data_IF_464747797300
#
_entry.id   IF_464747797300
#
_cell.length_a   1.000
_cell.length_b   1.000
_cell.length_c   1.000
_cell.angle_alpha   90.00
_cell.angle_beta   90.00
_cell.angle_gamma   90.00
#
_symmetry.space_group_name_H-M   'P 1'
#
loop_
_entity.id
_entity.type
_entity.pdbx_description
1 polymer ?
#
# COMPACT_ATOMS: atom_id res chain seq x y z
N UNK A 1 -13.27 21.13 1.12
CA UNK A 1 -13.70 20.32 1.06
C UNK A 1 -12.56 19.29 1.63
N UNK A 2 -12.66 18.89 3.15
CA UNK A 2 -12.01 17.95 3.63
C UNK A 2 -12.16 16.49 3.14
N UNK A 3 -11.86 15.63 1.20
CA UNK A 3 -12.02 14.33 1.30
C UNK A 3 -11.20 13.48 2.24
N UNK A 4 -11.44 13.48 3.58
CA UNK A 4 -11.50 12.28 4.19
C UNK A 4 -11.28 11.07 3.47
N UNK A 5 -10.23 10.51 2.86
CA UNK A 5 -9.99 9.20 2.09
C UNK A 5 -10.51 7.35 3.19
N UNK A 6 -10.57 7.88 4.28
CA UNK A 6 -11.74 7.04 5.47
C UNK A 6 -13.15 7.19 5.58
N UNK A 7 -13.39 8.81 5.43
CA UNK A 7 -14.57 9.58 5.84
C UNK A 7 -15.45 9.79 4.71
N UNK A 8 -16.08 9.65 4.10
CA UNK A 8 -17.06 10.09 3.13
C UNK A 8 -18.58 10.72 3.81
N UNK A 9 -18.46 12.36 3.97
CA UNK A 9 -19.92 13.42 3.92
C UNK A 9 -20.28 13.00 2.80
N UNK A 10 -21.90 12.43 3.27
CA UNK A 10 -22.96 12.28 2.42
C UNK A 10 -23.94 13.44 2.46
N UNK A 11 -23.34 14.52 2.55
CA UNK A 11 -24.36 15.79 2.81
C UNK A 11 -24.99 16.03 4.24
N UNK A 12 -24.73 17.27 3.96
CA UNK A 12 -25.25 18.17 5.60
C UNK A 12 -23.63 17.76 6.74
N UNK A 13 -24.54 17.49 8.13
CA UNK A 13 -23.67 16.67 8.81
C UNK A 13 -23.74 15.13 9.33
N UNK A 14 -23.92 14.26 8.08
CA UNK A 14 -23.89 13.09 8.04
C UNK A 14 -22.75 12.41 7.16
N UNK A 15 -22.10 11.55 8.06
CA UNK A 15 -20.71 11.55 7.75
C UNK A 15 -21.12 9.36 7.37
N UNK A 16 -20.51 8.73 6.93
CA UNK A 16 -19.77 7.43 6.19
C UNK A 16 -18.99 6.99 6.08
N UNK A 17 -18.72 5.45 6.57
CA UNK A 17 -17.44 5.05 6.82
C UNK A 17 -17.79 3.58 6.03
N UNK A 18 -17.22 3.28 5.15
CA UNK A 18 -16.92 1.87 4.05
C UNK A 18 -15.86 1.34 4.84
N UNK A 19 -16.12 0.21 5.29
CA UNK A 19 -15.39 -0.92 5.86
C UNK A 19 -15.39 -2.12 5.10
N UNK A 20 -14.67 -3.33 4.96
CA UNK A 20 -14.77 -4.34 4.40
C UNK A 20 -14.01 -5.43 5.23
N UNK A 21 -14.47 -5.99 6.08
CA UNK A 21 -14.52 -6.85 7.07
C UNK A 21 -15.05 -8.50 6.44
N UNK A 22 -14.19 -9.29 6.64
CA UNK A 22 -14.69 -10.78 6.23
C UNK A 22 -15.37 -10.73 4.70
N UNK A 23 -14.98 -10.57 3.77
CA UNK A 23 -15.34 -10.22 2.83
C UNK A 23 -16.99 -9.11 2.61
N UNK A 24 -17.68 -9.09 3.40
CA UNK A 24 -18.27 -8.07 3.65
C UNK A 24 -18.47 -6.95 4.06
N UNK A 25 -19.26 -6.00 3.39
CA UNK A 25 -18.66 -4.73 3.07
C UNK A 25 -19.96 -4.40 3.60
N UNK A 26 -19.02 -3.29 5.50
CA UNK A 26 -19.78 -2.93 6.60
C UNK A 26 -19.80 -1.54 6.07
N UNK A 27 -21.25 -1.00 5.99
CA UNK A 27 -21.04 0.26 6.28
C UNK A 27 -21.69 0.87 6.86
N UNK A 28 -21.33 1.75 7.51
CA UNK A 28 -21.60 2.54 8.90
C UNK A 28 -21.55 4.30 8.83
N UNK A 29 -23.29 4.50 8.96
CA UNK A 29 -23.42 6.15 8.98
C UNK A 29 -23.86 6.43 10.55
N UNK A 30 -22.94 7.76 10.60
CA UNK A 30 -23.53 9.18 11.39
C UNK A 30 -23.93 10.16 11.55
N UNK A 31 -24.75 10.94 12.23
CA UNK A 31 -25.20 11.90 12.40
C UNK A 31 -23.48 12.75 13.67
N UNK A 32 -23.12 13.33 12.77
CA UNK A 32 -21.96 14.16 13.16
C UNK A 32 -20.05 12.82 13.03
N UNK A 33 -19.35 14.19 13.18
CA UNK A 33 -18.07 13.10 12.55
C UNK A 33 -17.88 12.08 14.23
N UNK A 34 -18.02 13.15 15.40
CA UNK A 34 -18.08 12.19 16.31
C UNK A 34 -18.29 10.21 16.48
N UNK A 35 -19.25 10.48 16.05
CA UNK A 35 -20.11 8.83 16.45
C UNK A 35 -19.24 8.38 15.10
N UNK A 36 -19.22 8.71 14.01
CA UNK A 36 -18.65 7.96 12.82
C UNK A 36 -17.30 7.52 13.34
N UNK A 37 -16.18 8.45 13.73
CA UNK A 37 -14.88 8.00 14.29
C UNK A 37 -14.72 6.95 15.22
N UNK A 38 -15.38 7.29 16.27
CA UNK A 38 -15.16 6.31 17.69
C UNK A 38 -15.64 5.04 16.73
N UNK A 39 -16.97 4.70 16.23
CA UNK A 39 -17.18 3.58 15.70
C UNK A 39 -16.28 2.76 14.77
N UNK A 40 -15.55 3.62 13.76
CA UNK A 40 -14.41 3.42 12.73
C UNK A 40 -13.36 2.78 13.91
N UNK A 41 -12.80 3.52 15.02
CA UNK A 41 -11.42 2.98 15.58
C UNK A 41 -11.51 1.76 16.27
N UNK A 42 -12.88 1.62 16.64
CA UNK A 42 -13.44 0.31 17.64
C UNK A 42 -13.04 -0.32 16.53
N UNK A 43 -13.35 -0.46 15.23
CA UNK A 43 -13.27 -1.37 13.97
C UNK A 43 -11.71 -1.56 13.99
N UNK A 44 -10.62 -0.83 14.22
CA UNK A 44 -9.72 -0.78 13.74
C UNK A 44 -8.86 -1.86 14.73
N UNK A 45 -9.43 -1.29 16.28
CA UNK A 45 -8.82 -1.94 17.44
C UNK A 45 -9.26 -3.29 17.88
N UNK A 46 -10.36 -3.44 17.79
CA UNK A 46 -10.97 -4.31 18.37
C UNK A 46 -11.01 -5.56 16.90
N UNK A 47 -11.38 -5.46 15.85
CA UNK A 47 -11.15 -6.48 14.77
C UNK A 47 -9.16 -6.69 14.16
N UNK A 48 -9.06 -6.00 14.93
CA UNK A 48 -7.58 -5.67 14.31
C UNK A 48 -7.42 -5.68 12.95
N UNK A 49 -8.66 -4.95 12.54
CA UNK A 49 -8.50 -4.04 10.85
C UNK A 49 -7.89 -2.96 10.97
N UNK A 50 -7.25 -3.09 9.43
CA UNK A 50 -6.26 -1.56 9.02
C UNK A 50 -7.20 -1.16 8.16
N UNK A 51 -6.75 0.51 7.74
CA UNK A 51 -7.58 0.94 6.41
C UNK A 51 -6.82 0.68 5.34
N UNK A 52 -7.57 0.37 4.23
CA UNK A 52 -6.79 -0.03 2.73
C UNK A 52 -5.74 1.45 2.54
N UNK A 53 -4.34 0.90 2.12
CA UNK A 53 -3.19 1.82 1.63
C UNK A 53 -2.84 2.38 3.21
N UNK A 54 -3.33 1.89 4.58
CA UNK A 54 -1.95 2.14 5.10
C UNK A 54 -0.74 1.53 5.08
N UNK A 55 -0.70 0.03 4.89
CA UNK A 55 0.35 -0.82 4.80
C UNK A 55 1.13 -0.87 3.03
N UNK A 56 2.02 -1.24 2.53
CA UNK A 56 2.45 -1.32 1.30
C UNK A 56 2.83 -3.29 1.25
N UNK A 57 2.31 -3.97 0.22
CA UNK A 57 1.97 -4.95 0.28
C UNK A 57 3.63 -5.50 0.24
N UNK A 58 4.22 -6.51 1.05
CA UNK A 58 5.25 -7.03 0.53
C UNK A 58 5.13 -8.29 -0.62
N UNK A 59 5.87 -8.29 -1.39
CA UNK A 59 5.85 -9.18 -2.77
C UNK A 59 6.39 -10.71 -2.29
N UNK A 60 5.76 -11.23 -3.61
CA UNK A 60 6.57 -13.01 -3.45
C UNK A 60 7.04 -12.91 -4.80
N UNK A 61 7.55 -14.04 -5.39
CA UNK A 61 7.80 -14.70 -6.73
C UNK A 61 6.60 -14.54 -7.90
N UNK A 62 5.48 -14.53 -7.30
CA UNK A 62 4.07 -13.62 -7.70
C UNK A 62 4.09 -12.63 -8.09
N UNK A 63 4.86 -11.78 -8.28
CA UNK A 63 5.07 -10.28 -8.67
C UNK A 63 5.50 -10.59 -10.31
N UNK A 64 6.05 -11.56 -10.73
CA UNK A 64 6.52 -11.77 -11.98
C UNK A 64 4.78 -12.27 -12.59
N UNK A 65 4.20 -11.74 -13.48
CA UNK A 65 3.15 -11.75 -14.07
C UNK A 65 3.65 -12.58 -16.05
N UNK A 66 3.18 -13.65 -16.21
CA UNK A 66 3.19 -14.32 -17.50
C UNK A 66 2.10 -12.82 -18.62
N UNK A 67 2.67 -12.69 -19.67
CA UNK A 67 1.96 -11.77 -20.35
C UNK A 67 2.25 -12.52 -21.87
N UNK A 68 1.06 -13.06 -22.65
CA UNK A 68 1.16 -14.13 -23.99
C UNK A 68 0.42 -13.13 -24.61
N UNK A 69 0.86 -12.69 -26.15
CA UNK A 69 0.39 -12.19 -27.01
C UNK A 69 0.53 -12.84 -28.42
N UNK A 70 -0.41 -12.69 -28.86
CA UNK A 70 -0.16 -13.10 -30.50
C UNK A 70 -0.05 -11.84 -31.10
N UNK A 71 0.60 -12.47 -31.88
CA UNK A 71 1.19 -11.41 -33.28
C UNK A 71 0.37 -11.62 -34.33
N UNK A 72 0.32 -10.50 -35.08
CA UNK A 72 -0.52 -10.28 -36.58
C UNK A 72 -0.07 -11.89 -37.54
N UNK A 73 0.92 -12.21 -37.25
CA UNK A 73 1.26 -13.48 -37.79
C UNK A 73 0.45 -14.83 -37.59
N UNK A 74 -0.06 -14.49 -36.54
CA UNK A 74 -1.00 -15.89 -35.94
C UNK A 74 -0.08 -16.70 -34.34
N UNK A 75 1.71 -16.34 -34.69
CA UNK A 75 2.54 -16.83 -33.60
C UNK A 75 2.26 -16.33 -31.97
N UNK A 76 1.84 -16.97 -31.29
CA UNK A 76 1.97 -16.46 -29.66
C UNK A 76 3.41 -16.51 -28.93
N UNK A 77 3.73 -15.46 -28.28
CA UNK A 77 4.99 -15.62 -27.61
C UNK A 77 4.53 -14.98 -26.10
N UNK A 78 4.85 -15.46 -25.25
CA UNK A 78 4.65 -15.23 -23.73
C UNK A 78 6.24 -14.62 -23.44
N UNK A 79 6.14 -13.24 -22.94
CA UNK A 79 6.38 -12.75 -21.72
C UNK A 79 6.38 -12.41 -19.79
N UNK A 80 7.61 -12.22 -19.50
CA UNK A 80 7.13 -12.07 -18.17
C UNK A 80 7.43 -11.00 -17.56
N UNK A 81 6.64 -10.32 -17.29
CA UNK A 81 6.47 -8.96 -16.72
C UNK A 81 6.41 -8.71 -15.08
N UNK A 82 7.60 -8.15 -14.63
CA UNK A 82 7.79 -7.86 -13.62
C UNK A 82 7.16 -6.33 -13.06
N UNK A 83 5.90 -5.87 -12.31
CA UNK A 83 5.45 -4.80 -11.71
C UNK A 83 6.49 -4.38 -10.63
N UNK A 84 7.85 -3.57 -11.21
CA UNK A 84 8.79 -3.13 -10.15
C UNK A 84 8.54 -1.81 -10.20
N UNK A 85 9.33 -1.46 -9.04
CA UNK A 85 9.25 -0.01 -8.11
C UNK A 85 10.71 0.29 -7.96
N UNK A 86 11.29 1.83 -8.17
CA UNK A 86 12.42 1.94 -8.09
C UNK A 86 12.30 2.04 -6.26
N UNK A 87 13.81 1.81 -5.65
CA UNK A 87 13.60 1.87 -4.12
C UNK A 87 13.48 2.87 -3.54
N UNK A 88 14.61 3.87 -4.64
CA UNK A 88 14.95 5.33 -3.91
C UNK A 88 13.59 6.58 -3.92
N UNK A 89 12.58 6.29 -4.89
CA UNK A 89 11.60 6.91 -4.70
C UNK A 89 9.83 6.34 -4.70
N UNK A 90 9.98 5.10 -5.04
CA UNK A 90 9.02 3.96 -5.61
C UNK A 90 8.23 3.99 -6.63
N UNK A 91 8.90 4.73 -7.48
CA UNK A 91 8.47 5.32 -9.50
C UNK A 91 8.12 3.60 -9.45
N UNK A 92 7.13 3.88 -10.25
CA UNK A 92 6.26 2.15 -11.15
C UNK A 92 7.44 2.25 -12.45
N UNK A 93 8.35 1.55 -12.62
CA UNK A 93 8.52 1.06 -13.44
C UNK A 93 8.99 -0.35 -14.04
N UNK A 94 7.88 -1.04 -15.22
CA UNK A 94 8.08 -2.14 -15.28
C UNK A 94 9.33 -3.28 -15.98
N UNK A 95 9.60 -3.82 -15.77
CA UNK A 95 10.31 -4.38 -16.86
C UNK A 95 10.15 -6.10 -17.28
N UNK A 96 10.03 -6.01 -18.55
CA UNK A 96 9.57 -7.26 -19.48
C UNK A 96 11.20 -8.51 -19.30
N UNK A 97 10.54 -9.80 -19.39
CA UNK A 97 11.84 -10.71 -19.93
C UNK A 97 11.16 -11.47 -20.69
N UNK A 98 12.34 -11.97 -21.61
CA UNK A 98 11.44 -13.45 -22.35
C UNK A 98 11.45 -14.89 -21.61
N UNK A 99 12.64 -14.56 -20.78
CA UNK A 99 12.50 -16.06 -20.29
C UNK A 99 11.88 -15.71 -18.46
N UNK A 100 11.57 -16.85 -18.10
CA UNK A 100 11.14 -16.89 -16.82
C UNK A 100 12.38 -16.79 -15.71
N UNK A 101 13.67 -17.44 -16.03
CA UNK A 101 14.74 -17.69 -14.99
C UNK A 101 15.37 -16.62 -14.85
N UNK A 102 15.29 -15.77 -16.24
CA UNK A 102 16.02 -14.29 -16.12
C UNK A 102 14.93 -13.40 -15.05
N UNK A 103 13.96 -13.52 -15.50
CA UNK A 103 12.66 -12.73 -14.37
C UNK A 103 13.07 -12.52 -12.96
N UNK A 104 13.53 -14.62 -12.71
CA UNK A 104 13.30 -14.86 -11.31
C UNK A 104 14.92 -14.60 -10.72
N UNK A 105 15.82 -14.29 -11.63
CA UNK A 105 17.17 -14.06 -11.36
C UNK A 105 17.10 -12.21 -11.03
N UNK A 106 16.65 -11.70 -12.13
CA UNK A 106 16.76 -10.09 -11.46
C UNK A 106 15.40 -9.88 -10.26
N UNK A 107 14.21 -10.74 -10.65
CA UNK A 107 13.43 -10.38 -9.28
C UNK A 107 13.53 -10.50 -7.71
N UNK A 108 14.66 -11.62 -7.33
CA UNK A 108 15.01 -12.23 -6.56
C UNK A 108 15.81 -11.39 -5.65
N UNK A 109 16.88 -10.19 -6.05
CA UNK A 109 17.47 -9.66 -5.41
C UNK A 109 16.14 -8.17 -5.09
N UNK A 110 15.82 -7.92 -5.97
CA UNK A 110 15.09 -6.92 -6.00
C UNK A 110 13.82 -7.13 -4.79
N UNK A 111 13.49 -7.93 -4.74
CA UNK A 111 11.61 -8.18 -4.08
C UNK A 111 12.29 -8.15 -2.22
N UNK A 112 13.63 -8.83 -2.16
CA UNK A 112 14.46 -9.29 -1.23
C UNK A 112 14.47 -7.43 -0.43
N UNK A 113 15.15 -6.40 -1.52
CA UNK A 113 15.46 -5.17 -0.60
C UNK A 113 14.06 -4.60 -0.63
N UNK A 114 13.21 -4.40 -1.54
CA UNK A 114 11.80 -3.95 -1.55
C UNK A 114 10.85 -4.19 -0.45
N UNK A 115 10.86 -5.76 0.22
CA UNK A 115 9.98 -5.93 1.21
C UNK A 115 10.94 -5.57 2.35
N UNK A 116 12.71 -5.30 2.50
CA UNK A 116 12.99 -4.88 3.39
C UNK A 116 12.68 -3.73 4.27
N UNK A 117 12.42 -2.82 3.31
CA UNK A 117 11.90 -1.27 2.99
C UNK A 117 10.45 -1.30 3.47
N UNK A 118 9.77 -2.33 2.93
CA UNK A 118 7.98 -2.58 2.95
C UNK A 118 8.07 -2.96 5.05
N UNK A 119 8.82 -3.25 4.92
CA UNK A 119 8.55 -3.95 6.88
C UNK A 119 9.08 -2.87 7.53
N UNK A 120 9.78 -2.02 7.65
CA UNK A 120 10.46 -1.06 8.24
C UNK A 120 9.23 -0.19 8.12
N UNK A 121 8.66 0.62 6.81
CA UNK A 121 7.77 1.30 6.43
C UNK A 121 6.57 1.39 7.56
N UNK A 122 6.24 -0.17 7.01
CA UNK A 122 4.28 -0.41 7.73
C UNK A 122 4.59 -0.61 8.84
N UNK A 123 6.11 -0.87 9.55
CA UNK A 123 6.11 -0.93 11.18
C UNK A 123 5.58 0.54 12.02
N UNK A 124 6.45 1.36 11.03
CA UNK A 124 6.40 2.81 11.24
C UNK A 124 4.77 3.55 11.14
N UNK A 125 4.81 2.71 10.29
CA UNK A 125 3.54 3.29 10.23
C UNK A 125 1.98 2.43 10.77
N UNK A 126 2.01 1.58 10.98
CA UNK A 126 1.49 0.71 12.28
C UNK A 126 1.28 1.52 13.67
N UNK A 127 2.84 2.13 14.01
CA UNK A 127 2.75 2.76 15.07
C UNK A 127 1.96 4.08 15.17
N UNK A 128 2.32 4.73 14.18
CA UNK A 128 1.64 6.21 13.71
C UNK A 128 0.83 5.66 13.30
N UNK A 129 -0.03 5.12 12.97
CA UNK A 129 -1.48 4.98 13.38
C UNK A 129 -2.40 4.45 14.81
N UNK A 130 -1.69 4.16 15.33
CA UNK A 130 -2.01 3.45 16.81
C UNK A 130 -1.74 5.20 17.97
N UNK A 131 -0.81 5.56 17.35
CA UNK A 131 -0.90 7.24 18.00
C UNK A 131 -2.27 8.02 17.37
N UNK A 132 -2.67 7.78 16.16
CA UNK A 132 -3.61 8.80 15.38
C UNK A 132 -5.06 8.47 16.12
N UNK A 133 -5.18 6.96 16.27
CA UNK A 133 -6.68 6.42 16.91
C UNK A 133 -6.60 6.76 18.39
N UNK A 134 -5.82 6.86 19.19
CA UNK A 134 -5.39 7.63 20.62
C UNK A 134 -5.89 9.31 20.31
N UNK A 135 -5.57 9.81 19.54
CA UNK A 135 -4.94 11.94 19.16
C UNK A 135 -6.77 11.99 18.93
N UNK A 136 -7.32 10.94 17.74
CA UNK A 136 -9.01 10.51 17.33
C UNK A 136 -9.96 10.67 18.77
N UNK A 137 -9.82 9.99 19.27
CA UNK A 137 -10.83 9.70 20.83
C UNK A 137 -10.62 11.34 21.69
N UNK A 138 -9.19 11.91 21.95
CA UNK A 138 -9.11 12.87 22.23
C UNK A 138 -9.75 13.97 21.38
N UNK A 139 -9.38 14.62 20.78
CA UNK A 139 -9.15 15.73 19.73
C UNK A 139 -10.79 15.44 19.13
N UNK A 140 -11.42 14.80 18.88
CA UNK A 140 -12.83 14.15 18.08
C UNK A 140 -12.62 15.08 16.44
N UNK A 141 -11.21 14.91 16.27
CA UNK A 141 -10.80 15.32 14.74
C UNK A 141 -9.83 13.87 13.94
N UNK A 142 -10.32 14.00 12.91
CA UNK A 142 -9.77 12.58 12.24
C UNK A 142 -7.88 12.97 11.93
N UNK A 143 -7.27 12.13 12.15
CA UNK A 143 -5.57 12.06 12.24
C UNK A 143 -5.04 10.74 11.49
N UNK A 144 -6.13 10.02 11.23
CA UNK A 144 -5.09 8.94 10.06
C UNK A 144 -4.77 9.44 9.31
N UNK A 145 -3.67 9.21 8.68
CA UNK A 145 -3.44 9.52 7.32
C UNK A 145 -3.33 8.30 6.34
N UNK A 146 -3.61 7.96 5.27
CA UNK A 146 -3.68 7.29 4.37
C UNK A 146 -3.03 7.20 3.28
N UNK A 147 -2.86 6.10 2.21
CA UNK A 147 -1.69 6.32 0.94
C UNK A 147 -0.27 6.15 1.70
N UNK A 148 0.56 6.43 0.09
CA UNK A 148 1.85 6.25 0.39
C UNK A 148 2.63 7.30 0.62
N UNK A 149 3.50 7.41 1.70
CA UNK A 149 4.08 8.48 2.16
C UNK A 149 5.52 8.26 1.31
N UNK A 150 5.85 9.06 0.29
CA UNK A 150 7.43 8.92 -0.23
C UNK A 150 8.40 9.30 0.16
N UNK A 151 8.27 10.11 1.60
CA UNK A 151 9.39 10.86 2.23
C UNK A 151 9.81 9.90 3.12
N UNK A 152 8.38 9.16 3.99
CA UNK A 152 9.00 8.37 4.87
C UNK A 152 9.28 6.88 4.22
N UNK A 153 8.62 6.71 2.78
CA UNK A 153 9.75 5.48 2.29
C UNK A 153 10.66 5.53 1.96
N UNK A 154 11.14 6.92 1.58
CA UNK A 154 12.54 6.84 0.66
C UNK A 154 13.88 6.95 2.35
N UNK A 155 13.37 7.73 3.65
CA UNK A 155 13.86 7.59 4.75
C UNK A 155 13.90 5.82 5.00
N UNK A 156 12.69 5.04 5.07
CA UNK A 156 13.37 3.86 5.70
C UNK A 156 14.08 2.97 4.03
N UNK A 157 14.11 3.35 3.16
CA UNK A 157 15.07 3.44 2.54
C UNK A 157 16.83 3.30 2.66
N UNK A 158 16.82 4.75 2.97
CA UNK A 158 18.24 5.20 3.61
C UNK A 158 18.33 4.38 4.92
N UNK A 159 17.32 4.00 6.14
CA UNK A 159 17.54 3.49 7.04
C UNK A 159 18.46 2.17 7.06
N UNK A 160 18.13 1.37 5.95
CA UNK A 160 18.73 0.03 5.39
C UNK A 160 19.96 0.27 4.14
N UNK A 161 19.63 0.79 3.50
CA UNK A 161 20.67 0.85 2.70
C UNK A 161 22.09 1.77 2.64
N UNK A 162 21.49 2.99 3.59
CA UNK A 162 22.26 4.42 3.43
C UNK A 162 22.13 4.99 2.52
N UNK A 163 23.86 5.55 2.20
CA UNK A 163 23.58 6.24 0.87
C UNK A 163 23.80 5.22 -0.54
N UNK A 164 23.55 4.16 -0.62
CA UNK A 164 23.80 3.32 -1.32
C UNK A 164 22.54 2.21 -1.43
N UNK A 165 22.07 3.03 -1.89
CA UNK A 165 20.54 2.23 -2.43
C UNK A 165 20.39 1.08 -3.42
N UNK A 166 20.32 -0.24 -3.69
CA UNK A 166 20.33 -0.54 -4.93
C UNK A 166 19.42 -0.14 -5.88
N UNK A 167 20.20 -0.30 -7.30
CA UNK A 167 19.60 0.41 -8.24
C UNK A 167 19.32 -0.97 -8.87
N UNK A 168 18.02 -1.22 -9.55
CA UNK A 168 17.36 -2.45 -10.52
C UNK A 168 17.42 -1.89 -11.76
N UNK A 169 18.21 -1.85 -12.65
CA UNK A 169 17.51 -1.11 -14.01
C UNK A 169 17.85 -2.50 -14.84
N UNK A 170 17.16 -2.74 -15.89
CA UNK A 170 17.47 -3.62 -17.08
C UNK A 170 18.43 -2.53 -17.88
N UNK A 171 19.60 -3.12 -18.64
CA UNK A 171 20.55 -2.67 -19.13
C UNK A 171 20.40 -3.65 -20.75
#
# INVERSE_FOLDING_TARGET
MNDFRNITCIGGNRFQVKLKHNQKDIQVSAIGLRGVLMTRNLFYTAANYRPRHLHIPQLDEGAIRPYTKEERSGNEYTRYQLHHYTLEDRKYAPICFSSPVDALEFAKPWIRAYNAIAARYNGIREEAFLKAIELEVETLKPHIKVGVDTELWNQCARDIFGDNIPVFKRH
#
